data_IF_223078823637
#
_entry.id   IF_223078823637
#
_cell.length_a   1.000
_cell.length_b   1.000
_cell.length_c   1.000
_cell.angle_alpha   90.00
_cell.angle_beta   90.00
_cell.angle_gamma   90.00
#
_symmetry.space_group_name_H-M   'P 1'
#
loop_
_entity.id
_entity.type
_entity.pdbx_description
1 polymer ?
#
# COMPACT_ATOMS: atom_id res chain seq x y z
N UNK A 1 24.04 -21.25 7.55
CA UNK A 1 24.04 -20.33 8.09
C UNK A 1 23.27 -18.89 7.67
N UNK A 2 22.48 -18.19 8.69
CA UNK A 2 21.20 -17.19 8.08
C UNK A 2 21.68 -16.19 7.03
N UNK A 3 20.63 -16.28 6.04
CA UNK A 3 20.59 -15.32 4.78
C UNK A 3 20.11 -13.91 5.07
N UNK A 4 21.24 -13.05 5.04
CA UNK A 4 20.96 -11.99 5.05
C UNK A 4 19.81 -11.18 4.10
N UNK A 5 18.72 -10.07 4.38
CA UNK A 5 18.62 -10.06 3.08
C UNK A 5 17.61 -7.94 3.98
N UNK A 6 17.65 -7.49 2.75
CA UNK A 6 17.35 -5.88 3.32
C UNK A 6 15.65 -5.99 2.33
N UNK A 7 14.67 -5.01 3.41
CA UNK A 7 13.53 -4.94 3.22
C UNK A 7 13.28 -3.12 3.10
N UNK A 8 13.21 -2.49 2.03
CA UNK A 8 12.71 -1.32 1.65
C UNK A 8 11.38 -0.93 2.24
N UNK A 9 10.88 -0.30 2.69
CA UNK A 9 9.59 0.23 2.78
C UNK A 9 9.34 1.57 1.82
N UNK A 10 7.75 1.63 1.46
CA UNK A 10 7.59 2.73 0.71
C UNK A 10 7.32 3.97 0.93
N UNK A 11 7.21 4.19 2.30
CA UNK A 11 7.15 5.26 3.43
C UNK A 11 7.67 5.05 4.54
N UNK A 12 7.63 6.17 5.53
CA UNK A 12 7.95 5.83 7.03
C UNK A 12 7.28 4.89 7.37
N UNK A 13 7.50 3.89 8.51
CA UNK A 13 6.78 3.31 9.12
C UNK A 13 5.27 3.21 9.73
N UNK A 14 4.15 2.80 8.95
CA UNK A 14 3.02 2.70 9.68
C UNK A 14 1.85 1.66 9.68
N UNK A 15 0.99 1.54 10.20
CA UNK A 15 0.11 0.34 10.38
C UNK A 15 0.32 -0.47 8.93
N UNK A 16 0.12 -0.01 7.78
CA UNK A 16 0.55 -1.02 6.27
C UNK A 16 1.55 -2.45 6.56
N UNK A 17 2.45 -1.66 7.62
CA UNK A 17 3.60 -2.52 7.82
C UNK A 17 3.72 -3.13 9.01
N UNK A 18 2.57 -3.56 9.84
CA UNK A 18 2.62 -4.20 10.80
C UNK A 18 2.64 -5.63 10.84
N UNK A 19 2.67 -6.26 9.60
CA UNK A 19 2.76 -7.90 9.43
C UNK A 19 4.30 -8.18 9.63
N UNK A 20 4.75 -6.92 9.11
CA UNK A 20 6.36 -7.92 8.84
C UNK A 20 7.04 -7.17 10.03
N UNK A 21 7.11 -6.10 10.69
CA UNK A 21 7.17 -5.69 12.01
C UNK A 21 6.92 -6.68 13.24
N UNK A 22 5.80 -7.27 13.72
CA UNK A 22 5.00 -8.43 14.35
C UNK A 22 6.09 -9.61 14.02
N UNK A 23 5.96 -10.06 12.67
CA UNK A 23 7.02 -11.07 12.76
C UNK A 23 8.58 -11.18 13.08
N UNK A 24 9.37 -9.71 12.66
CA UNK A 24 10.30 -9.61 13.34
C UNK A 24 10.55 -9.43 14.73
N UNK A 25 9.50 -8.22 15.24
CA UNK A 25 9.53 -8.59 17.02
C UNK A 25 9.38 -9.77 17.64
N UNK A 26 8.68 -10.96 16.82
CA UNK A 26 8.39 -12.31 17.35
C UNK A 26 9.71 -13.19 16.92
N UNK A 27 11.10 -12.75 16.20
CA UNK A 27 12.19 -13.47 15.83
C UNK A 27 11.80 -14.36 14.59
N UNK A 28 10.65 -14.48 14.05
CA UNK A 28 10.06 -15.04 12.95
C UNK A 28 11.01 -15.50 11.96
N UNK A 29 11.58 -14.29 11.44
CA UNK A 29 12.45 -14.11 10.52
C UNK A 29 13.38 -15.10 10.45
N UNK A 30 14.49 -14.93 11.79
CA UNK A 30 15.83 -15.56 12.94
C UNK A 30 15.02 -17.63 12.73
N UNK A 31 13.93 -17.52 12.97
CA UNK A 31 13.49 -19.04 13.03
C UNK A 31 13.72 -19.66 11.73
N UNK A 32 12.93 -18.66 10.84
CA UNK A 32 13.11 -19.09 9.43
C UNK A 32 14.58 -19.05 8.75
N UNK A 33 15.64 -18.86 9.57
CA UNK A 33 17.03 -18.72 8.97
C UNK A 33 17.47 -16.83 8.05
N UNK A 34 16.28 -16.46 8.39
CA UNK A 34 16.70 -15.21 7.77
C UNK A 34 17.04 -13.50 9.20
N UNK A 35 17.98 -13.16 8.18
CA UNK A 35 18.44 -11.97 9.07
C UNK A 35 18.16 -10.45 8.32
N UNK A 36 17.05 -9.85 8.53
CA UNK A 36 16.40 -8.85 8.20
C UNK A 36 16.68 -7.01 8.41
N UNK A 37 17.40 -6.72 7.58
CA UNK A 37 17.41 -5.32 7.96
C UNK A 37 16.26 -4.28 7.50
N UNK A 38 15.65 -3.28 7.84
CA UNK A 38 14.73 -2.69 7.52
C UNK A 38 15.10 -1.42 7.31
N UNK A 39 14.65 -0.73 6.12
CA UNK A 39 15.21 0.75 5.96
C UNK A 39 13.91 1.24 4.92
N UNK A 40 14.44 2.25 5.03
CA UNK A 40 13.12 3.60 4.59
C UNK A 40 13.76 3.80 3.23
N UNK A 41 12.73 4.37 2.50
CA UNK A 41 13.11 4.61 0.86
C UNK A 41 13.78 5.80 0.74
N UNK A 42 14.52 5.83 -0.30
CA UNK A 42 15.80 6.46 -0.92
C UNK A 42 15.32 7.39 -1.84
N UNK A 43 15.92 8.75 -2.41
CA UNK A 43 16.07 9.47 -3.29
C UNK A 43 15.86 8.48 -4.69
N UNK A 44 16.39 7.42 -4.66
CA UNK A 44 16.33 6.25 -5.88
C UNK A 44 14.71 5.81 -6.12
N UNK A 45 13.98 5.74 -5.38
CA UNK A 45 12.72 4.75 -5.44
C UNK A 45 13.19 3.95 -5.37
N UNK A 46 11.74 2.93 -4.66
CA UNK A 46 12.22 1.27 -4.09
C UNK A 46 12.55 0.02 -5.26
N UNK A 47 11.77 0.87 -6.55
CA UNK A 47 11.75 -0.27 -7.39
C UNK A 47 13.15 -0.17 -8.31
N UNK A 48 13.85 1.18 -8.14
CA UNK A 48 14.99 1.77 -8.49
C UNK A 48 15.93 0.37 -7.53
N UNK A 49 16.08 0.67 -6.85
CA UNK A 49 16.87 -0.30 -5.00
C UNK A 49 16.87 -1.52 -5.51
N UNK A 50 15.69 -2.15 -5.46
CA UNK A 50 15.36 -3.49 -5.57
C UNK A 50 16.11 -4.44 -6.82
N UNK A 51 15.43 -3.12 -7.90
CA UNK A 51 16.32 -3.79 -9.38
C UNK A 51 18.14 -3.52 -9.62
N UNK A 52 18.35 -2.74 -8.56
CA UNK A 52 20.33 -2.63 -8.44
C UNK A 52 20.37 -3.42 -7.52
N UNK A 53 19.61 -4.27 -6.57
CA UNK A 53 20.19 -5.29 -5.53
C UNK A 53 20.69 -4.35 -3.99
N UNK A 54 20.57 -3.06 -3.98
CA UNK A 54 20.52 -2.10 -3.09
C UNK A 54 19.45 -2.69 -2.18
N UNK A 55 18.40 -3.00 -2.34
CA UNK A 55 17.58 -3.75 -1.51
C UNK A 55 16.71 -4.93 -2.10
N UNK A 56 16.21 -6.24 -1.49
CA UNK A 56 16.12 -7.65 -2.05
C UNK A 56 14.92 -7.33 -2.26
N UNK A 57 13.95 -7.05 -1.53
CA UNK A 57 12.25 -6.65 -1.59
C UNK A 57 12.72 -5.51 -1.09
N UNK A 58 11.03 -4.98 -1.63
CA UNK A 58 10.66 -3.91 -1.28
C UNK A 58 9.34 -3.83 -1.00
N UNK A 59 8.64 -2.28 -0.42
CA UNK A 59 7.36 -2.43 -0.80
C UNK A 59 7.14 -0.75 -1.96
N UNK A 60 6.13 -1.42 -2.71
CA UNK A 60 5.39 -0.06 -3.64
C UNK A 60 4.39 -0.10 -3.96
N UNK A 61 3.71 0.61 -4.84
CA UNK A 61 2.47 0.87 -5.52
C UNK A 61 2.75 0.59 -6.86
N UNK A 62 1.37 -0.23 -7.32
CA UNK A 62 0.96 -0.65 -8.79
C UNK A 62 1.24 0.72 -9.67
N UNK A 63 0.88 2.30 -8.86
CA UNK A 63 0.90 2.88 -9.62
C UNK A 63 2.27 3.71 -9.75
N UNK A 64 3.20 3.41 -9.39
CA UNK A 64 5.22 3.21 -9.44
C UNK A 64 5.56 2.14 -10.25
N UNK A 65 4.89 0.78 -10.02
CA UNK A 65 5.43 -0.58 -10.92
C UNK A 65 5.35 -0.73 -12.36
N UNK A 66 4.25 -0.25 -12.14
CA UNK A 66 3.64 -0.51 -14.07
C UNK A 66 4.73 0.27 -14.71
N UNK A 67 4.55 1.63 -14.54
CA UNK A 67 5.63 2.62 -15.18
C UNK A 67 7.11 2.80 -14.91
N UNK A 68 7.50 1.88 -14.03
CA UNK A 68 8.90 1.65 -14.01
C UNK A 68 9.57 0.17 -14.75
N UNK A 69 8.08 -0.81 -14.76
CA UNK A 69 8.34 -2.04 -15.91
C UNK A 69 8.19 -1.37 -17.48
N UNK A 70 7.44 -0.28 -17.54
CA UNK A 70 7.76 0.47 -18.65
C UNK A 70 8.47 1.31 -19.12
N UNK A 71 9.04 1.71 -18.93
CA UNK A 71 10.82 2.25 -18.55
C UNK A 71 12.00 1.04 -18.55
N UNK A 72 11.34 -0.10 -18.27
CA UNK A 72 12.60 -1.74 -18.56
C UNK A 72 12.94 -2.02 -17.17
N UNK A 73 12.73 -1.81 -15.97
CA UNK A 73 13.28 -1.93 -14.86
C UNK A 73 12.48 -3.30 -14.10
N UNK A 74 13.38 -4.25 -14.05
CA UNK A 74 12.66 -5.64 -14.00
C UNK A 74 12.56 -5.90 -12.94
N UNK A 75 11.77 -5.50 -11.84
CA UNK A 75 11.19 -5.52 -11.13
C UNK A 75 9.14 -6.20 -11.06
N UNK A 76 9.36 -7.29 -10.01
CA UNK A 76 7.79 -8.08 -10.13
C UNK A 76 6.82 -8.02 -8.70
N UNK A 77 5.89 -7.47 -8.70
CA UNK A 77 4.94 -8.08 -7.56
C UNK A 77 4.81 -9.18 -7.22
N UNK A 78 5.35 -9.75 -5.75
CA UNK A 78 4.96 -10.90 -5.31
C UNK A 78 3.84 -11.14 -3.87
N UNK A 79 3.44 -10.11 -3.51
CA UNK A 79 2.31 -10.26 -3.11
C UNK A 79 1.89 -8.76 -2.85
N UNK A 80 0.53 -8.56 -2.49
CA UNK A 80 -0.10 -7.36 -2.11
C UNK A 80 -0.04 -7.09 -0.54
N UNK A 81 -0.89 -5.91 -0.21
CA UNK A 81 -0.82 -5.70 1.44
C UNK A 81 -1.80 -5.91 1.87
N UNK A 82 -2.98 -5.11 0.60
CA UNK A 82 -4.34 -4.83 0.43
C UNK A 82 -4.74 -5.67 -0.74
N UNK A 83 -5.91 -6.33 -0.81
CA UNK A 83 -7.01 -6.64 -1.47
C UNK A 83 -7.49 -5.52 -2.35
N UNK A 84 -7.65 -4.36 -2.04
CA UNK A 84 -8.45 -3.29 -2.40
C UNK A 84 -8.20 -1.65 -1.87
N UNK A 85 -7.83 -0.78 -2.39
CA UNK A 85 -7.17 0.28 -2.61
C UNK A 85 -7.66 1.21 -1.58
N UNK A 86 -7.25 1.48 -0.30
CA UNK A 86 -8.31 2.40 0.70
C UNK A 86 -7.62 3.90 0.50
N UNK A 87 -7.76 4.38 -0.16
CA UNK A 87 -7.29 5.79 -0.58
C UNK A 87 -8.79 6.78 -0.37
N UNK A 88 -8.55 7.70 -0.04
CA UNK A 88 -9.84 8.54 -0.01
C UNK A 88 -9.10 10.34 -0.56
N UNK A 89 -10.51 10.86 -0.89
CA UNK A 89 -10.28 12.68 -0.36
C UNK A 89 -10.66 12.62 0.61
N UNK A 90 -9.96 13.31 1.51
CA UNK A 90 -10.52 13.65 2.68
C UNK A 90 -10.55 15.45 3.08
N UNK A 91 -11.29 15.66 3.32
CA UNK A 91 -11.83 17.31 3.63
C UNK A 91 -12.81 17.62 4.99
N UNK A 92 -12.27 18.90 5.25
CA UNK A 92 -13.27 19.40 6.34
C UNK A 92 -14.73 18.90 6.14
N UNK A 93 -15.34 18.52 7.32
CA UNK A 93 -16.25 18.09 7.25
C UNK A 93 -17.85 19.64 6.93
N UNK A 94 -16.94 20.60 7.56
CA UNK A 94 -17.96 22.06 7.68
C UNK A 94 -17.42 22.80 5.91
N UNK A 95 -16.97 21.90 4.84
CA UNK A 95 -16.65 22.33 3.46
C UNK A 95 -17.50 21.45 2.90
N UNK A 96 -18.41 20.55 3.07
CA UNK A 96 -19.75 19.63 2.54
C UNK A 96 -19.31 19.22 1.22
N UNK A 97 -17.92 18.13 1.06
CA UNK A 97 -17.06 18.08 -0.26
C UNK A 97 -17.50 16.24 0.01
N UNK A 98 -18.37 16.00 0.03
CA UNK A 98 -19.63 14.48 -0.06
C UNK A 98 -19.18 13.65 -1.01
N UNK A 99 -18.80 14.25 -2.39
CA UNK A 99 -18.52 13.21 -3.56
C UNK A 99 -17.69 14.07 -4.54
N UNK A 100 -17.68 13.40 -5.35
CA UNK A 100 -15.97 14.08 -6.65
C UNK A 100 -16.51 15.26 -7.16
N UNK A 101 -17.94 14.94 -7.80
CA UNK A 101 -18.69 16.85 -8.46
C UNK A 101 -18.69 17.86 -7.48
N UNK A 102 -18.17 17.32 -5.43
CA UNK A 102 -18.73 18.98 -4.79
C UNK A 102 -17.36 19.26 -5.27
N UNK A 103 -15.85 18.73 -6.01
CA UNK A 103 -15.03 19.25 -6.16
C UNK A 103 -15.00 20.50 -6.72
N UNK A 104 -15.42 20.64 -7.86
CA UNK A 104 -15.65 21.76 -8.42
C UNK A 104 -15.63 23.22 -7.64
N UNK A 105 -14.56 23.85 -8.20
CA UNK A 105 -14.27 25.03 -7.53
C UNK A 105 -13.34 25.09 -6.31
N UNK A 106 -13.18 24.15 -5.90
CA UNK A 106 -12.02 23.71 -4.63
C UNK A 106 -10.81 23.62 -5.02
N UNK A 107 -9.87 23.53 -4.22
CA UNK A 107 -8.55 23.39 -4.05
C UNK A 107 -7.82 21.69 -3.86
N UNK A 108 -7.26 20.83 -4.76
CA UNK A 108 -7.31 20.04 -4.16
C UNK A 108 -5.52 20.13 -3.90
N UNK A 109 -5.16 19.07 -2.54
CA UNK A 109 -3.83 19.27 -2.77
C UNK A 109 -3.06 18.34 -2.55
N UNK A 110 -2.00 18.24 -3.73
CA UNK A 110 -1.03 16.89 -4.10
C UNK A 110 0.06 17.10 -4.22
N UNK A 111 0.41 15.98 -4.93
CA UNK A 111 2.41 16.33 -5.41
C UNK A 111 2.77 17.00 -7.28
N UNK A 112 1.01 16.99 -7.41
CA UNK A 112 1.08 17.70 -8.86
C UNK A 112 1.77 16.67 -9.87
N UNK A 113 1.07 14.95 -9.10
CA UNK A 113 1.63 14.12 -10.44
C UNK A 113 0.07 13.84 -11.54
N UNK A 114 0.53 13.20 -12.80
CA UNK A 114 0.05 12.90 -13.91
C UNK A 114 -1.39 12.20 -13.25
N UNK A 115 -1.38 11.45 -12.14
CA UNK A 115 -2.30 10.38 -12.13
C UNK A 115 -2.79 10.63 -10.86
N UNK A 116 -2.73 11.97 -10.27
CA UNK A 116 -3.55 12.36 -9.49
C UNK A 116 -4.51 13.25 -9.91
N UNK A 117 -4.53 14.34 -11.28
CA UNK A 117 -4.58 14.37 -12.50
C UNK A 117 -5.77 13.73 -13.11
N UNK A 118 -5.38 12.35 -13.03
CA UNK A 118 -6.51 11.41 -14.24
C UNK A 118 -7.46 11.18 -13.22
N UNK A 119 -7.17 10.84 -11.68
CA UNK A 119 -8.03 10.42 -10.75
C UNK A 119 -9.16 11.09 -10.58
N UNK A 120 -8.82 12.22 -10.42
CA UNK A 120 -9.02 13.48 -9.96
C UNK A 120 -10.54 13.76 -11.19
N UNK A 121 -10.42 14.15 -12.27
CA UNK A 121 -10.71 14.32 -13.91
C UNK A 121 -12.07 13.14 -13.88
N UNK A 122 -11.50 11.78 -13.38
CA UNK A 122 -12.29 10.63 -14.02
C UNK A 122 -13.42 10.35 -12.98
N UNK A 123 -12.85 10.85 -11.57
CA UNK A 123 -13.94 10.67 -10.57
C UNK A 123 -14.90 11.86 -10.70
N UNK A 124 -14.73 13.38 -11.03
CA UNK A 124 -15.81 14.61 -11.61
C UNK A 124 -16.33 14.34 -12.50
N UNK A 125 -16.08 13.75 -13.52
CA UNK A 125 -16.47 13.36 -14.77
C UNK A 125 -17.37 12.13 -14.72
N UNK A 126 -17.30 11.12 -13.75
CA UNK A 126 -18.46 10.30 -13.37
C UNK A 126 -19.39 10.69 -12.61
N UNK A 127 -18.73 11.61 -12.39
CA UNK A 127 -19.93 11.96 -11.26
C UNK A 127 -20.91 12.99 -11.46
N UNK A 128 -20.88 13.53 -12.71
CA UNK A 128 -21.30 14.64 -13.86
C UNK A 128 -21.25 16.06 -13.62
N UNK A 129 -19.68 16.71 -12.87
CA UNK A 129 -18.81 17.40 -12.54
C UNK A 129 -18.21 17.52 -13.90
N UNK A 130 -17.49 19.06 -13.83
CA UNK A 130 -16.33 19.46 -14.50
C UNK A 130 -15.30 19.64 -13.82
N UNK A 131 -14.30 18.75 -14.58
CA UNK A 131 -12.81 18.38 -14.02
C UNK A 131 -12.16 19.59 -13.73
N UNK A 132 -12.01 20.32 -14.84
CA UNK A 132 -11.39 21.57 -15.15
C UNK A 132 -11.86 23.03 -14.22
N UNK A 133 -12.78 22.72 -13.78
CA UNK A 133 -13.28 23.14 -12.45
C UNK A 133 -12.53 22.99 -11.21
N UNK A 134 -11.94 22.26 -10.94
CA UNK A 134 -10.34 21.41 -9.62
C UNK A 134 -9.83 22.42 -10.05
N UNK A 135 -8.97 22.95 -9.02
CA UNK A 135 -8.03 23.84 -9.05
C UNK A 135 -6.61 22.71 -8.29
N UNK A 136 -5.99 22.10 -8.52
CA UNK A 136 -4.70 21.61 -8.29
C UNK A 136 -3.35 22.27 -7.65
N UNK A 137 -3.26 22.16 -6.47
CA UNK A 137 -1.81 22.88 -5.79
C UNK A 137 -1.00 21.75 -4.92
N UNK A 138 0.00 21.65 -6.17
CA UNK A 138 1.08 21.55 -5.42
C UNK A 138 1.79 21.66 -3.92
N UNK A 139 1.65 20.53 -3.56
CA UNK A 139 1.84 20.77 -1.88
C UNK A 139 2.90 20.30 -1.21
N UNK A 140 3.55 18.80 -1.97
CA UNK A 140 4.01 17.91 -1.86
C UNK A 140 3.69 17.01 -0.06
N UNK A 141 4.52 16.63 0.75
CA UNK A 141 4.53 15.97 1.88
C UNK A 141 4.64 16.98 2.88
N UNK A 142 3.53 17.24 3.34
CA UNK A 142 2.86 18.11 4.41
C UNK A 142 1.82 17.69 5.41
N UNK A 143 1.98 18.11 6.53
CA UNK A 143 0.69 17.69 7.54
C UNK A 143 -0.63 17.82 6.66
N UNK A 144 -1.41 17.04 6.12
CA UNK A 144 -2.34 17.57 5.38
C UNK A 144 -3.38 17.89 6.44
N UNK A 145 -4.03 17.40 7.37
CA UNK A 145 -4.91 18.08 8.29
C UNK A 145 -4.41 19.59 8.75
N UNK A 146 -3.63 19.61 9.30
CA UNK A 146 -3.08 21.26 8.99
C UNK A 146 -3.37 21.94 8.23
N UNK A 147 -2.51 21.77 7.12
CA UNK A 147 -2.97 21.93 5.86
C UNK A 147 -4.03 22.91 5.51
N UNK A 148 -5.47 21.59 5.25
CA UNK A 148 -7.12 21.59 5.71
C UNK A 148 -7.27 22.86 6.06
N UNK A 149 -6.86 22.78 7.99
CA UNK A 149 -7.06 23.84 8.93
C UNK A 149 -6.70 25.03 9.09
N UNK A 150 -5.31 25.57 7.41
CA UNK A 150 -4.77 26.59 7.40
C UNK A 150 -5.53 27.01 6.40
N UNK A 151 -6.86 26.58 5.88
CA UNK A 151 -7.27 26.59 4.06
C UNK A 151 -6.05 27.24 3.09
N UNK A 152 -5.42 25.56 3.15
CA UNK A 152 -4.62 25.52 2.64
C UNK A 152 -5.11 25.17 0.76
N UNK A 153 -5.52 24.39 1.16
CA UNK A 153 -6.37 23.54 0.19
C UNK A 153 -7.99 23.28 0.99
N UNK A 154 -8.21 22.68 -0.19
CA UNK A 154 -10.20 22.11 0.66
C UNK A 154 -10.41 20.95 0.38
N UNK A 155 -9.08 19.90 -0.22
CA UNK A 155 -9.51 18.35 0.00
C UNK A 155 -7.68 17.78 -0.42
N UNK A 156 -7.63 16.52 -0.47
CA UNK A 156 -6.67 16.00 -0.57
C UNK A 156 -6.86 14.56 -0.28
N UNK A 157 -5.31 13.56 -1.09
CA UNK A 157 -5.74 12.30 -1.45
C UNK A 157 -4.71 11.57 -0.88
N UNK A 158 -5.99 10.66 1.02
CA UNK A 158 -4.69 10.35 2.13
C UNK A 158 -5.47 8.39 1.65
N UNK A 159 -5.10 7.84 2.88
CA UNK A 159 -5.46 6.67 3.15
C UNK A 159 -6.43 6.68 4.39
N UNK A 160 -7.29 6.15 4.46
CA UNK A 160 -8.45 6.03 5.47
C UNK A 160 -8.44 5.50 6.59
N UNK A 161 -7.35 4.87 6.66
CA UNK A 161 -6.63 3.49 7.86
C UNK A 161 -5.90 4.64 8.44
N UNK A 162 -5.11 5.39 8.03
CA UNK A 162 -3.96 6.01 8.43
C UNK A 162 -4.26 8.02 8.92
N UNK A 163 -3.88 8.70 7.57
CA UNK A 163 -4.44 10.36 7.94
C UNK A 163 -6.30 10.85 8.43
N UNK A 164 -6.97 9.65 7.66
CA UNK A 164 -8.36 9.99 7.58
C UNK A 164 -8.47 9.57 9.31
N UNK A 165 -7.87 8.83 9.71
CA UNK A 165 -8.21 8.03 11.02
C UNK A 165 -7.92 8.81 11.91
N UNK A 166 -6.22 9.23 11.80
CA UNK A 166 -5.61 10.60 12.48
C UNK A 166 -6.81 11.55 12.66
N UNK A 167 -7.54 12.13 11.79
CA UNK A 167 -7.99 13.61 12.07
C UNK A 167 -9.18 12.93 12.55
N UNK A 168 -9.96 11.98 12.63
CA UNK A 168 -11.24 11.52 13.44
C UNK A 168 -11.03 11.46 14.99
N UNK A 169 -9.96 10.15 14.93
CA UNK A 169 -9.94 9.23 16.21
C UNK A 169 -8.94 10.32 16.82
N UNK A 170 -7.86 10.44 16.56
CA UNK A 170 -6.56 11.13 17.27
C UNK A 170 -6.76 12.82 17.57
N UNK A 171 -7.06 13.56 16.36
CA UNK A 171 -6.94 15.02 16.35
C UNK A 171 -8.87 15.13 17.11
N UNK A 172 -9.93 14.47 16.82
CA UNK A 172 -11.25 15.32 16.92
C UNK A 172 -11.83 15.69 15.78
N UNK A 173 -11.30 15.61 14.61
CA UNK A 173 -11.76 17.09 13.95
C UNK A 173 -12.82 16.22 12.90
N UNK A 174 -14.15 16.75 12.59
CA UNK A 174 -14.70 16.13 11.75
C UNK A 174 -14.12 16.55 10.44
N UNK A 175 -14.43 15.13 9.50
CA UNK A 175 -14.18 15.12 8.15
C UNK A 175 -15.48 14.33 7.41
N UNK A 176 -14.98 14.96 5.85
CA UNK A 176 -15.65 13.94 5.04
C UNK A 176 -14.80 12.98 4.13
N UNK A 177 -15.14 12.00 3.84
CA UNK A 177 -14.16 11.39 3.18
C UNK A 177 -15.10 10.89 1.69
N UNK A 178 -14.37 10.92 0.54
CA UNK A 178 -14.82 10.46 -0.58
C UNK A 178 -13.84 9.44 -1.29
N UNK A 179 -14.44 7.85 -0.31
CA UNK A 179 -13.87 6.87 -0.57
C UNK A 179 -13.49 6.49 -2.13
N UNK A 180 -12.17 5.81 -2.71
CA UNK A 180 -12.18 5.45 -3.98
C UNK A 180 -12.83 3.99 -4.26
N UNK A 181 -13.27 3.22 -3.18
CA UNK A 181 -13.55 1.75 -3.97
C UNK A 181 -15.34 1.83 -3.76
N UNK A 182 -15.80 3.30 -3.34
CA UNK A 182 -17.05 3.43 -3.83
C UNK A 182 -17.18 4.12 -5.03
N UNK A 183 -16.35 4.16 -5.81
CA UNK A 183 -16.15 4.69 -7.57
C UNK A 183 -15.35 3.69 -8.34
N UNK A 184 -15.19 2.17 -7.97
CA UNK A 184 -14.43 1.60 -8.64
C UNK A 184 -14.95 1.10 -10.29
N UNK A 185 -16.39 1.40 -10.40
CA UNK A 185 -16.97 1.90 -12.11
C UNK A 185 -16.71 2.76 -12.58
N UNK A 186 -16.05 3.53 -11.99
CA UNK A 186 -15.34 4.61 -12.61
C UNK A 186 -13.84 5.21 -12.59
N UNK A 187 -13.01 4.46 -11.73
CA UNK A 187 -11.70 4.36 -11.53
C UNK A 187 -11.17 2.90 -10.93
N UNK A 188 -10.59 2.14 -11.70
CA UNK A 188 -9.99 0.87 -11.06
C UNK A 188 -9.44 0.71 -9.82
N UNK A 189 -9.91 -0.33 -9.30
CA UNK A 189 -8.89 -0.75 -8.12
C UNK A 189 -7.42 -1.02 -8.38
N UNK A 190 -6.72 -0.75 -7.81
CA UNK A 190 -5.68 -1.17 -7.69
C UNK A 190 -4.30 -1.39 -6.37
N UNK A 191 -3.62 -2.10 -6.07
CA UNK A 191 -2.26 -2.75 -5.61
C UNK A 191 -1.55 -1.50 -4.83
N UNK A 192 -1.85 -1.16 -3.30
CA UNK A 192 -0.95 -0.69 -3.12
C UNK A 192 -1.18 -0.41 -1.55
N UNK A 193 -0.32 -0.76 -0.34
CA UNK A 193 0.83 -0.94 -1.26
C UNK A 193 1.48 -2.50 -1.22
N UNK A 194 1.97 -2.75 -2.44
CA UNK A 194 2.43 -4.03 -2.59
C UNK A 194 3.80 -4.76 -2.21
N UNK A 195 4.07 -5.71 -2.27
CA UNK A 195 5.90 -5.87 -1.88
C UNK A 195 6.24 -6.42 -3.72
N UNK A 196 7.37 -6.42 -3.72
CA UNK A 196 7.97 -6.18 -4.96
C UNK A 196 9.00 -6.99 -4.76
N UNK A 197 9.61 -7.87 -5.52
CA UNK A 197 11.20 -8.55 -6.22
C UNK A 197 11.94 -7.84 -7.08
N UNK A 198 13.27 -7.97 -7.39
CA UNK A 198 14.13 -7.97 -9.07
C UNK A 198 12.97 -9.90 -9.52
N UNK A 199 13.36 -9.29 -10.94
CA UNK A 199 13.44 -10.36 -11.57
C UNK A 199 14.59 -11.40 -11.50
N UNK A 200 15.86 -11.11 -11.67
CA UNK A 200 16.80 -11.59 -11.29
C UNK A 200 17.04 -12.23 -9.76
N UNK A 201 16.67 -11.79 -8.55
CA UNK A 201 16.26 -12.63 -7.38
C UNK A 201 15.33 -13.40 -7.67
N UNK A 202 14.61 -13.23 -8.14
CA UNK A 202 12.96 -14.29 -8.30
C UNK A 202 14.01 -15.56 -9.30
N UNK A 203 14.62 -15.15 -9.68
CA UNK A 203 15.18 -16.28 -11.00
C UNK A 203 16.86 -17.18 -10.18
N UNK A 204 17.30 -16.19 -9.52
CA UNK A 204 18.76 -16.89 -8.97
C UNK A 204 18.41 -17.48 -7.03
N UNK A 205 17.21 -16.83 -6.71
CA UNK A 205 17.65 -17.57 -5.45
C UNK A 205 15.50 -17.03 -4.93
N UNK A 206 14.57 -18.04 -5.47
CA UNK A 206 13.39 -18.23 -5.41
C UNK A 206 13.31 -18.64 -4.13
N UNK A 207 13.53 -19.34 -3.48
CA UNK A 207 13.23 -19.72 -2.42
C UNK A 207 13.97 -18.12 -1.21
N UNK A 208 14.84 -18.18 -1.32
CA UNK A 208 14.69 -16.70 -0.33
C UNK A 208 13.44 -15.89 -0.50
N UNK A 209 12.82 -15.41 -1.65
CA UNK A 209 11.66 -14.87 -1.41
C UNK A 209 10.07 -15.57 -0.82
N UNK A 210 10.50 -17.01 -1.27
CA UNK A 210 9.57 -18.01 -0.47
C UNK A 210 9.35 -17.51 0.86
N UNK A 211 10.47 -18.01 1.37
CA UNK A 211 10.65 -17.77 2.66
C UNK A 211 10.22 -16.37 3.38
N UNK A 212 10.77 -15.58 2.87
CA UNK A 212 10.18 -14.45 3.69
C UNK A 212 9.06 -13.80 3.28
N UNK A 213 8.20 -14.19 2.55
CA UNK A 213 6.46 -14.43 2.29
C UNK A 213 5.88 -15.02 3.06
N UNK A 214 6.41 -16.07 3.36
CA UNK A 214 5.93 -17.13 4.04
C UNK A 214 5.87 -16.60 5.38
N UNK A 215 6.62 -16.27 6.51
CA UNK A 215 7.27 -15.31 7.27
C UNK A 215 6.25 -14.26 7.49
N UNK A 216 6.57 -13.54 6.37
CA UNK A 216 5.36 -12.31 6.12
C UNK A 216 3.73 -12.36 6.46
N UNK A 217 3.58 -13.50 5.74
CA UNK A 217 2.29 -14.11 5.96
C UNK A 217 1.91 -14.11 7.38
N UNK A 218 2.24 -15.11 7.92
CA UNK A 218 2.45 -14.99 9.38
C UNK A 218 1.77 -13.71 10.30
N UNK A 219 2.60 -13.12 10.01
CA UNK A 219 2.96 -11.60 10.59
C UNK A 219 2.04 -10.92 10.37
N UNK A 220 0.90 -10.64 9.32
CA UNK A 220 -0.36 -10.20 8.70
C UNK A 220 -1.20 -11.16 9.22
N UNK A 221 -1.26 -12.64 9.25
CA UNK A 221 -2.39 -13.09 9.82
C UNK A 221 -1.99 -13.35 11.48
N UNK A 222 -1.24 -12.98 11.90
CA UNK A 222 -1.07 -12.74 13.50
C UNK A 222 -2.10 -11.34 13.52
N UNK A 223 -1.89 -10.16 12.83
CA UNK A 223 -2.29 -8.89 13.22
C UNK A 223 -3.39 -8.50 12.44
N UNK A 224 -4.05 -9.70 11.84
CA UNK A 224 -5.44 -10.10 11.05
C UNK A 224 -5.94 -10.37 12.60
N UNK A 225 -5.97 -11.36 13.54
CA UNK A 225 -6.50 -12.37 14.66
C UNK A 225 -5.79 -11.33 15.68
N UNK A 226 -5.01 -10.81 15.91
CA UNK A 226 -4.94 -10.26 17.25
C UNK A 226 -3.94 -8.87 17.02
N UNK A 227 -5.06 -7.39 16.66
CA UNK A 227 -4.58 -6.33 16.37
C UNK A 227 -3.95 -5.94 17.13
N UNK A 228 -3.88 -5.82 18.45
CA UNK A 228 -3.71 -5.09 19.55
C UNK A 228 -2.41 -5.69 20.21
N UNK A 229 -1.88 -6.66 20.01
CA UNK A 229 -0.24 -7.54 20.19
C UNK A 229 0.06 -7.14 19.16
N UNK A 230 -0.05 -7.37 17.87
CA UNK A 230 0.56 -6.72 16.60
C UNK A 230 1.20 -5.47 16.89
N UNK A 231 0.49 -4.61 17.05
CA UNK A 231 0.22 -2.93 17.42
C UNK A 231 1.68 -2.73 18.22
N UNK A 232 1.39 -3.34 19.26
CA UNK A 232 2.22 -3.41 20.95
C UNK A 232 3.52 -4.24 20.12
N UNK A 233 3.32 -5.06 19.57
CA UNK A 233 4.84 -5.76 18.74
C UNK A 233 5.39 -4.72 18.04
N UNK A 234 4.96 -3.76 17.04
CA UNK A 234 5.48 -3.10 16.09
C UNK A 234 6.37 -1.78 17.00
N UNK A 235 5.07 -1.41 17.84
CA UNK A 235 5.79 -0.17 19.13
C UNK A 235 6.91 -0.74 19.26
N UNK A 236 7.45 -1.91 20.10
CA UNK A 236 8.61 -1.80 20.51
C UNK A 236 9.70 -1.81 19.33
N UNK A 237 9.71 -1.89 17.73
CA UNK A 237 10.51 -2.21 16.56
C UNK A 237 10.62 -0.24 16.39
N UNK A 238 9.80 0.73 16.73
CA UNK A 238 9.57 1.61 16.26
C UNK A 238 8.40 2.78 17.18
N UNK A 239 9.68 2.78 18.25
CA UNK A 239 9.15 3.09 19.27
C UNK A 239 8.65 4.97 19.58
N UNK A 240 8.68 5.59 18.50
CA UNK A 240 8.37 6.87 17.80
C UNK A 240 6.91 6.94 17.36
N UNK A 241 6.44 5.53 16.91
CA UNK A 241 5.03 5.99 16.51
C UNK A 241 3.85 5.97 17.67
N UNK A 242 3.19 6.95 17.16
CA UNK A 242 1.71 7.51 17.81
C UNK A 242 1.19 5.87 18.39
N UNK A 243 0.99 5.33 19.88
CA UNK A 243 0.05 4.52 19.90
C UNK A 243 -1.05 4.86 19.61
N UNK A 244 -1.54 6.13 19.83
CA UNK A 244 -3.21 6.40 19.72
C UNK A 244 -3.36 6.78 18.28
N UNK A 245 -2.18 6.41 17.52
CA UNK A 245 -3.03 6.26 15.87
C UNK A 245 -2.79 4.78 15.69
N UNK A 246 -1.43 4.39 16.24
CA UNK A 246 -1.31 2.90 15.53
C UNK A 246 -1.88 2.28 15.94
N UNK A 247 -2.62 1.86 17.44
CA UNK A 247 -3.63 0.45 18.13
C UNK A 247 -4.70 0.99 17.07
N UNK A 248 -5.61 2.23 16.77
CA UNK A 248 -7.16 1.77 16.26
C UNK A 248 -6.39 1.37 14.17
N UNK A 249 -5.24 2.30 13.97
CA UNK A 249 -5.35 2.12 12.77
C UNK A 249 -4.95 0.14 12.13
N UNK A 250 -3.89 -0.19 12.98
CA UNK A 250 -3.79 -1.91 13.16
C UNK A 250 -5.65 -2.30 12.85
N UNK A 251 -6.01 -1.88 14.17
CA UNK A 251 -7.39 -2.98 14.32
C UNK A 251 -8.19 -2.48 13.01
N UNK A 252 -8.22 -1.33 12.18
CA UNK A 252 -8.80 -0.88 11.05
C UNK A 252 -8.45 -2.03 10.02
N UNK A 253 -6.98 -2.16 9.79
CA UNK A 253 -6.78 -2.93 8.76
C UNK A 253 -6.68 -4.42 8.71
N UNK A 254 -6.41 -4.40 10.09
CA UNK A 254 -6.94 -5.73 10.37
C UNK A 254 -7.78 -7.07 9.38
N UNK A 255 -9.12 -6.78 9.43
CA UNK A 255 -10.08 -7.36 8.42
C UNK A 255 -9.68 -6.88 7.04
N UNK A 256 -8.70 -6.11 6.85
CA UNK A 256 -8.68 -6.01 5.62
C UNK A 256 -7.27 -6.57 4.95
N UNK A 257 -6.69 -6.76 5.42
CA UNK A 257 -5.27 -8.01 4.68
C UNK A 257 -5.59 -8.89 3.96
N UNK A 258 -6.83 -9.54 4.10
CA UNK A 258 -7.14 -10.40 3.31
C UNK A 258 -8.52 -10.55 2.74
N UNK A 259 -8.48 -10.77 1.16
CA UNK A 259 -9.59 -10.87 0.94
C UNK A 259 -10.66 -11.48 1.95
N UNK A 260 -12.35 -11.37 1.52
CA UNK A 260 -12.76 -12.78 2.21
C UNK A 260 -12.87 -14.08 0.92
N UNK A 261 -12.37 -15.19 2.05
CA UNK A 261 -12.14 -16.50 1.56
C UNK A 261 -10.43 -16.91 0.51
N UNK A 262 -10.00 -15.51 0.27
CA UNK A 262 -8.54 -15.48 -0.02
C UNK A 262 -7.34 -15.72 0.88
N UNK A 263 -6.11 -15.72 0.40
CA UNK A 263 -4.94 -16.03 1.15
C UNK A 263 -4.36 -14.21 0.91
N UNK A 264 -3.31 -14.19 2.46
CA UNK A 264 -2.83 -13.41 2.26
C UNK A 264 -1.91 -12.54 1.26
N UNK A 265 -1.48 -11.65 0.80
CA UNK A 265 -1.05 -11.27 -0.62
C UNK A 265 -1.04 -12.02 -1.68
N UNK A 266 -2.42 -12.47 -2.01
CA UNK A 266 -2.89 -13.10 -3.57
C UNK A 266 -3.41 -11.66 -4.21
N UNK A 267 -2.95 -12.48 -5.43
CA UNK A 267 -3.12 -10.77 -6.68
C UNK A 267 -4.46 -11.27 -7.79
N UNK A 268 -5.15 -10.65 -8.26
CA UNK A 268 -6.15 -11.20 -9.09
C UNK A 268 -5.48 -10.19 -10.37
N UNK A 269 -4.98 -10.91 -11.73
CA UNK A 269 -4.59 -10.43 -13.03
C UNK A 269 -5.51 -10.06 -13.60
N UNK A 270 -7.31 -10.08 -13.59
CA UNK A 270 -8.05 -9.02 -13.50
C UNK A 270 -7.90 -7.44 -13.20
N UNK A 271 -7.73 -7.21 -12.05
CA UNK A 271 -7.00 -5.89 -11.34
C UNK A 271 -5.88 -5.45 -12.02
N UNK A 272 -4.98 -6.14 -12.25
CA UNK A 272 -3.88 -5.91 -12.82
C UNK A 272 -3.84 -5.25 -14.37
N UNK A 273 -4.77 -6.08 -14.84
CA UNK A 273 -4.91 -5.83 -16.50
C UNK A 273 -5.69 -4.53 -16.53
N UNK A 274 -7.49 -4.30 -15.60
CA UNK A 274 -7.91 -3.05 -15.41
C UNK A 274 -6.61 -1.89 -15.49
N UNK A 275 -5.91 -1.95 -14.17
CA UNK A 275 -5.19 -0.45 -13.92
C UNK A 275 -4.26 -0.39 -15.11
N UNK A 276 -3.90 -1.52 -15.57
CA UNK A 276 -2.56 -1.08 -16.92
C UNK A 276 -3.04 -0.78 -17.84
N UNK A 277 -4.66 -0.73 -18.10
CA UNK A 277 -5.43 -0.19 -19.13
C UNK A 277 -5.67 1.57 -19.63
N UNK A 278 -6.07 1.89 -17.67
CA UNK A 278 -6.30 2.64 -17.20
C UNK A 278 -4.73 3.88 -17.27
N UNK A 279 -3.80 2.78 -17.19
CA UNK A 279 -2.67 4.14 -16.85
C UNK A 279 -2.28 3.92 -18.82
N UNK A 280 -2.59 3.17 -19.44
CA UNK A 280 -2.47 3.75 -21.17
C UNK A 280 -2.94 4.30 -21.39
N UNK A 281 -4.48 4.33 -21.56
CA UNK A 281 -5.24 4.71 -21.81
C UNK A 281 -4.79 6.41 -21.22
N UNK A 282 -4.29 6.65 -20.17
CA UNK A 282 -4.70 8.20 -19.73
C UNK A 282 -2.87 8.41 -20.28
N UNK A 283 -2.33 7.75 -20.95
CA UNK A 283 -1.03 8.34 -21.53
C UNK A 283 0.14 8.28 -20.25
N UNK A 284 -0.32 7.16 -19.47
CA UNK A 284 1.25 7.42 -18.23
C UNK A 284 1.83 6.37 -18.32
N UNK A 285 1.98 5.58 -19.71
CA UNK A 285 2.95 4.71 -19.95
C UNK A 285 3.27 5.18 -20.73
N UNK A 286 4.79 4.43 -20.66
CA UNK A 286 5.87 4.95 -22.00
C UNK A 286 6.00 4.08 -22.88
N UNK A 287 5.71 2.88 -22.88
CA UNK A 287 4.83 1.60 -23.80
C UNK A 287 3.94 0.80 -22.76
N UNK A 288 3.14 -0.44 -23.98
CA UNK A 288 2.49 -1.34 -23.41
C UNK A 288 3.26 -1.86 -22.51
N UNK A 289 2.82 -2.58 -21.27
CA UNK A 289 2.98 -3.45 -20.19
C UNK A 289 1.99 -4.44 -20.17
N UNK A 290 2.76 -5.79 -20.68
CA UNK A 290 1.92 -6.87 -20.40
C UNK A 290 1.37 -6.97 -19.31
N UNK A 291 -0.03 -6.77 -18.18
CA UNK A 291 0.06 -7.05 -16.84
C UNK A 291 0.18 -8.37 -16.03
N UNK A 292 0.09 -9.30 -17.23
CA UNK A 292 0.45 -10.64 -16.79
C UNK A 292 2.06 -10.69 -16.28
N UNK A 293 2.92 -9.86 -16.57
CA UNK A 293 4.22 -10.05 -16.46
C UNK A 293 4.51 -9.08 -15.33
N UNK A 294 3.95 -8.43 -14.84
CA UNK A 294 3.79 -7.20 -13.50
C UNK A 294 3.95 -8.24 -11.97
N UNK A 295 3.27 -9.41 -12.41
CA UNK A 295 3.08 -9.84 -10.75
C UNK A 295 3.01 -11.17 -10.95
N UNK A 296 3.32 -11.98 -10.08
CA UNK A 296 3.47 -13.53 -9.56
C UNK A 296 2.52 -13.80 -8.09
N UNK A 297 2.04 -14.58 -7.98
CA UNK A 297 1.48 -15.72 -6.61
C UNK A 297 2.08 -17.12 -6.69
N UNK A 298 3.30 -17.15 -7.74
CA UNK A 298 3.78 -18.95 -7.64
C UNK A 298 4.64 -18.62 -6.64
N UNK A 299 5.01 -17.39 -5.50
CA UNK A 299 5.90 -17.62 -4.44
C UNK A 299 5.03 -17.35 -3.24
N UNK A 300 3.98 -17.02 -2.93
CA UNK A 300 2.81 -17.18 -2.08
C UNK A 300 2.80 -18.58 -1.56
N UNK A 301 2.66 -18.46 0.16
CA UNK A 301 2.89 -20.08 0.72
C UNK A 301 1.33 -20.25 0.32
N UNK A 302 1.62 -21.99 0.44
CA UNK A 302 -0.05 -22.74 0.08
C UNK A 302 -0.88 -22.19 0.93
N UNK A 303 -2.16 -23.16 1.21
CA UNK A 303 -3.36 -22.27 1.77
C UNK A 303 -3.06 -23.03 2.83
N UNK A 304 -2.45 -24.32 2.89
CA UNK A 304 -2.67 -25.76 3.21
C UNK A 304 -1.63 -26.21 4.00
N UNK A 305 -0.49 -24.82 4.26
CA UNK A 305 0.43 -25.03 5.19
C UNK A 305 -0.01 -24.65 7.07
N UNK A 306 -1.07 -24.47 7.44
CA UNK A 306 -1.44 -23.65 8.22
C UNK A 306 -2.09 -24.22 9.28
N UNK A 307 -2.63 -25.96 9.23
CA UNK A 307 -3.40 -26.43 10.56
C UNK A 307 -2.40 -27.84 11.06
N UNK A 308 -2.05 -27.95 10.71
CA UNK A 308 -1.43 -29.54 12.05
C UNK A 308 -0.10 -29.02 12.82
N UNK A 309 -0.08 -29.20 14.16
CA UNK A 309 0.92 -29.65 14.29
C UNK A 309 1.17 -30.76 14.16
N UNK A 310 2.92 -30.80 13.70
CA UNK A 310 3.47 -32.59 13.50
C UNK A 310 2.83 -33.32 14.52
N UNK A 311 2.06 -34.46 14.69
CA UNK A 311 1.90 -35.56 15.15
C UNK A 311 2.93 -35.86 15.53
N UNK A 312 3.32 -36.10 17.10
CA UNK A 312 4.41 -36.98 17.36
C UNK A 312 4.51 -38.58 17.59
N UNK A 313 4.63 -39.01 16.25
CA UNK A 313 4.27 -40.38 16.45
C UNK A 313 5.69 -41.00 17.45
N UNK A 314 4.91 -41.29 18.87
CA UNK A 314 5.36 -42.15 19.51
C UNK A 314 5.81 -43.78 18.80
#
# INVERSE_FOLDING_TARGET
>A
EPRDFTLMLNWSPNAHHVGFYAALAQGWYEEAGLTVRVIEPAQAGVEGAVASGAADIGLAQAESLLPARAAGVPVVSVATLLPDNDSVLMSLAEDGITRPRALEGRRYGGFGGALETEILSRLVTCDGGDPDAVEAVNVGDVDYLAGLQADRFDVVWVFAGWDALRAEQVAGVPIEQIRFDDWFDCIPNWYTPLVLAGEDTIADDPDLVRDVLAVTARGYRFAAEDPEDAAALMLQQVPELDPALLEPAVAYYAPRFTAPGGSWGEQDGATWARFADFLDEAGLLRRDVDARTAFTNALLPSPAADGEPAEDDD
#
